data_IF_083798017903
#
_entry.id   IF_083798017903
#
_cell.length_a   1.000
_cell.length_b   1.000
_cell.length_c   1.000
_cell.angle_alpha   90.00
_cell.angle_beta   90.00
_cell.angle_gamma   90.00
#
_symmetry.space_group_name_H-M   'P 1'
#
loop_
_entity.id
_entity.type
_entity.pdbx_description
1 polymer ?
#
# COMPACT_ATOMS: atom_id res chain seq x y z
N UNK A 1 6.51 53.51 -30.22
CA UNK A 1 6.95 51.97 -30.29
C UNK A 1 7.46 51.35 -29.09
N UNK A 2 6.13 51.63 -28.23
CA UNK A 2 6.37 51.18 -26.54
C UNK A 2 5.31 50.01 -25.85
N UNK A 3 3.98 50.14 -26.86
CA UNK A 3 3.34 49.37 -26.32
C UNK A 3 3.55 47.69 -26.08
N UNK A 4 3.84 47.33 -27.42
CA UNK A 4 4.04 45.60 -27.64
C UNK A 4 5.02 45.44 -26.68
N UNK A 5 6.05 45.70 -26.29
CA UNK A 5 6.86 45.26 -25.27
C UNK A 5 6.33 45.15 -23.94
N UNK A 6 4.58 45.86 -23.68
CA UNK A 6 4.76 45.59 -22.42
C UNK A 6 3.62 43.96 -22.52
N UNK A 7 3.44 44.10 -23.38
CA UNK A 7 2.50 42.63 -23.61
C UNK A 7 3.03 41.56 -24.17
N UNK A 8 4.26 41.42 -24.66
CA UNK A 8 5.00 40.38 -24.84
C UNK A 8 5.85 40.17 -23.21
N UNK A 9 5.77 40.88 -22.01
CA UNK A 9 6.77 40.68 -20.94
C UNK A 9 5.31 40.09 -20.01
N UNK A 10 3.98 40.57 -20.85
CA UNK A 10 3.44 39.51 -19.90
C UNK A 10 2.58 38.32 -20.34
N UNK A 11 3.37 37.84 -21.35
CA UNK A 11 2.70 36.63 -21.92
C UNK A 11 4.29 35.76 -21.41
N UNK A 12 5.08 36.14 -21.90
CA UNK A 12 6.24 35.24 -20.56
C UNK A 12 6.08 34.73 -19.31
N UNK A 13 5.34 35.83 -18.40
CA UNK A 13 5.31 35.42 -17.04
C UNK A 13 4.02 34.51 -17.18
N UNK A 14 3.48 33.87 -17.90
CA UNK A 14 2.19 32.85 -18.14
C UNK A 14 2.44 31.81 -18.02
N UNK A 15 3.49 31.60 -19.01
CA UNK A 15 4.06 29.91 -19.32
C UNK A 15 5.40 29.60 -18.09
N UNK A 16 5.44 30.34 -17.27
CA UNK A 16 6.51 29.73 -15.88
C UNK A 16 6.02 28.91 -14.82
N UNK A 17 4.35 29.24 -14.79
CA UNK A 17 3.67 28.98 -13.86
C UNK A 17 2.81 27.39 -14.21
N UNK A 18 3.31 26.54 -14.93
CA UNK A 18 2.12 25.36 -15.63
C UNK A 18 3.16 24.21 -15.63
N UNK A 19 4.47 23.83 -15.12
CA UNK A 19 5.65 22.68 -14.84
C UNK A 19 5.64 22.65 -13.76
N UNK A 20 4.63 22.26 -12.79
CA UNK A 20 4.75 22.20 -11.33
C UNK A 20 3.61 21.23 -10.34
N UNK A 21 3.06 20.33 -11.21
CA UNK A 21 2.19 19.39 -10.60
C UNK A 21 2.94 17.92 -10.66
N UNK A 22 3.93 18.03 -10.46
CA UNK A 22 4.61 16.63 -10.51
C UNK A 22 3.33 16.42 -8.71
N UNK A 23 2.21 15.61 -8.69
CA UNK A 23 1.72 15.10 -8.04
C UNK A 23 2.59 14.69 -7.10
N UNK A 24 2.86 15.48 -5.59
CA UNK A 24 3.74 14.66 -4.62
C UNK A 24 2.72 13.60 -4.22
N UNK A 25 3.02 12.54 -4.48
CA UNK A 25 2.43 11.07 -4.29
C UNK A 25 2.95 11.31 -2.40
N UNK A 26 1.92 11.81 -1.94
CA UNK A 26 1.64 11.70 -0.15
C UNK A 26 2.48 10.44 0.47
N UNK A 27 3.39 10.17 0.45
CA UNK A 27 3.08 8.96 1.65
C UNK A 27 3.39 9.50 2.72
N UNK A 28 1.82 9.06 2.83
CA UNK A 28 1.08 9.56 4.53
C UNK A 28 1.39 8.89 5.68
N UNK A 29 1.91 9.45 6.27
CA UNK A 29 2.03 9.12 7.62
C UNK A 29 1.86 7.53 7.96
N UNK A 30 2.49 6.69 8.36
CA UNK A 30 2.35 5.11 8.15
C UNK A 30 1.27 4.81 9.74
N UNK A 31 0.18 4.60 9.41
CA UNK A 31 -0.99 4.46 10.25
C UNK A 31 -0.93 3.49 11.24
N UNK A 32 -0.76 4.23 12.32
CA UNK A 32 -0.19 3.33 13.22
C UNK A 32 -1.59 2.98 13.92
N UNK A 33 -1.32 1.63 13.93
CA UNK A 33 -2.74 1.16 14.27
C UNK A 33 -2.10 0.64 16.43
N UNK A 34 -2.98 0.84 16.79
CA UNK A 34 -2.92 0.33 18.49
C UNK A 34 -3.63 -0.83 18.71
N UNK A 35 -3.36 -2.20 18.29
CA UNK A 35 -4.00 -3.18 18.42
C UNK A 35 -4.60 -3.38 19.62
N UNK A 36 -5.59 -4.07 20.33
CA UNK A 36 -6.07 -4.45 21.50
C UNK A 36 -4.87 -6.03 21.53
N UNK A 37 -4.48 -5.90 23.01
CA UNK A 37 -3.34 -6.51 23.48
C UNK A 37 -3.32 -8.07 22.75
N UNK A 38 -4.69 -8.71 22.98
CA UNK A 38 -4.75 -9.90 22.52
C UNK A 38 -4.40 -10.55 21.08
N UNK A 39 -4.50 -9.01 20.22
CA UNK A 39 -4.28 -9.22 19.08
C UNK A 39 -2.90 -9.08 18.45
N UNK A 40 -2.08 -7.81 18.76
CA UNK A 40 -0.53 -7.13 18.79
C UNK A 40 0.07 -8.61 18.42
N UNK A 41 -0.01 -9.82 18.69
CA UNK A 41 0.45 -11.06 18.28
C UNK A 41 0.52 -11.01 16.40
N UNK A 42 -0.90 -10.63 15.98
CA UNK A 42 -0.93 -11.40 14.96
C UNK A 42 -0.68 -9.89 13.75
N UNK A 43 -0.51 -8.62 14.74
CA UNK A 43 0.19 -7.69 13.83
C UNK A 43 1.35 -7.26 13.67
N UNK A 44 2.27 -7.80 14.72
CA UNK A 44 3.64 -8.26 15.05
C UNK A 44 3.97 -9.17 13.92
N UNK A 45 3.19 -10.33 13.19
CA UNK A 45 3.12 -11.37 12.29
C UNK A 45 3.40 -10.38 10.93
N UNK A 46 2.49 -9.54 10.39
CA UNK A 46 2.14 -8.92 9.26
C UNK A 46 3.78 -7.76 9.27
N UNK A 47 3.66 -7.08 10.09
CA UNK A 47 4.77 -6.19 10.10
C UNK A 47 6.20 -6.93 10.15
N UNK A 48 6.30 -8.11 10.37
CA UNK A 48 7.27 -8.72 9.86
C UNK A 48 7.37 -9.19 7.96
N UNK A 49 6.82 -9.89 8.54
CA UNK A 49 6.14 -10.38 6.69
C UNK A 49 6.43 -8.93 5.80
N UNK A 50 5.66 -7.77 5.83
CA UNK A 50 6.32 -6.47 5.28
C UNK A 50 7.47 -6.07 5.28
N UNK A 51 8.48 -6.05 6.72
CA UNK A 51 9.69 -5.60 6.77
C UNK A 51 10.59 -6.63 5.66
N UNK A 52 10.52 -8.60 5.66
CA UNK A 52 11.15 -9.62 5.46
C UNK A 52 10.35 -8.99 3.46
N UNK A 53 9.60 -9.26 3.43
CA UNK A 53 9.80 -8.73 1.88
C UNK A 53 10.12 -7.43 1.26
N UNK A 54 9.76 -6.27 2.58
CA UNK A 54 10.54 -5.46 1.24
C UNK A 54 12.49 -5.46 1.33
N UNK A 55 13.14 -6.44 1.98
CA UNK A 55 13.86 -6.70 2.59
C UNK A 55 14.60 -7.74 1.63
N UNK A 56 13.72 -8.32 0.51
CA UNK A 56 13.44 -9.59 0.04
C UNK A 56 14.35 -8.99 -1.35
N UNK A 57 14.50 -7.89 -1.99
CA UNK A 57 15.66 -7.76 -3.19
C UNK A 57 17.00 -7.92 -2.88
N UNK A 58 17.15 -7.75 -1.73
CA UNK A 58 18.51 -8.06 -0.90
C UNK A 58 19.06 -6.84 -0.03
N UNK A 59 18.10 -5.54 0.04
CA UNK A 59 18.63 -4.51 0.18
C UNK A 59 17.48 -4.34 1.61
N UNK A 60 17.79 -3.97 2.85
CA UNK A 60 17.00 -3.51 3.83
C UNK A 60 16.61 -1.87 3.85
N UNK A 61 16.08 -1.90 2.98
CA UNK A 61 15.33 -0.57 2.79
C UNK A 61 13.89 -0.11 3.07
N UNK A 62 13.44 0.86 2.32
CA UNK A 62 12.02 1.23 2.42
C UNK A 62 11.85 1.07 1.04
N UNK A 63 12.46 0.66 0.26
CA UNK A 63 11.99 0.55 -1.48
C UNK A 63 12.32 -0.75 -1.53
N UNK A 64 11.71 -1.44 -3.02
CA UNK A 64 11.55 -2.81 -3.53
C UNK A 64 12.36 -2.70 -4.77
N UNK A 65 13.11 -3.04 -5.01
CA UNK A 65 14.13 -3.64 -6.19
C UNK A 65 13.14 -4.79 -7.16
N UNK A 66 11.53 -4.90 -7.66
CA UNK A 66 11.40 -6.24 -7.95
C UNK A 66 11.48 -6.20 -9.72
N UNK A 67 11.04 -5.44 -10.04
CA UNK A 67 11.55 -4.57 -11.84
C UNK A 67 12.08 -3.65 -12.34
N UNK A 68 12.47 -3.68 -13.53
CA UNK A 68 13.68 -2.65 -13.95
C UNK A 68 12.88 -1.35 -14.36
N UNK A 69 10.90 -1.15 -13.84
CA UNK A 69 10.17 0.06 -13.68
C UNK A 69 10.48 0.14 -12.59
N UNK A 70 11.12 1.63 -12.15
CA UNK A 70 10.44 2.49 -11.17
C UNK A 70 9.33 2.77 -10.35
N UNK A 71 8.35 2.64 -11.43
CA UNK A 71 7.18 2.56 -11.66
C UNK A 71 6.22 1.95 -10.54
N UNK A 72 6.45 0.58 -11.12
CA UNK A 72 5.92 -0.61 -11.13
C UNK A 72 6.54 -1.18 -9.18
N UNK A 73 8.16 -0.74 -8.75
CA UNK A 73 8.95 -0.73 -7.92
C UNK A 73 7.92 0.29 -6.41
N UNK A 74 7.88 1.11 -6.58
CA UNK A 74 7.58 2.24 -5.92
C UNK A 74 5.38 1.96 -5.48
N UNK A 75 5.11 1.35 -6.86
CA UNK A 75 3.59 0.97 -6.46
C UNK A 75 3.54 -0.69 -5.29
N UNK A 76 4.53 -1.24 -5.77
CA UNK A 76 4.96 -2.22 -4.93
C UNK A 76 4.69 -2.45 -3.40
N UNK A 77 6.28 -1.54 -3.63
CA UNK A 77 6.41 -0.96 -2.00
C UNK A 77 5.31 0.04 -1.16
N UNK A 78 4.23 0.87 -1.76
CA UNK A 78 3.29 0.82 -1.48
C UNK A 78 2.28 0.48 -0.73
N UNK A 79 1.85 -0.72 -1.92
CA UNK A 79 0.78 -1.82 -1.72
C UNK A 79 1.35 -2.91 -0.32
N UNK A 80 2.32 -2.87 -0.06
CA UNK A 80 3.36 -3.72 0.89
C UNK A 80 3.07 -2.88 2.04
N UNK A 81 3.43 -1.36 2.24
CA UNK A 81 3.50 -0.53 3.14
C UNK A 81 1.86 -0.14 3.45
N UNK A 82 1.66 1.06 2.84
CA UNK A 82 0.56 1.52 3.19
C UNK A 82 -0.74 0.94 2.81
N UNK A 83 -0.77 -0.08 1.88
CA UNK A 83 -2.02 -0.62 1.97
C UNK A 83 -2.61 -1.69 2.26
N UNK A 84 -1.41 -2.59 3.06
CA UNK A 84 -1.51 -3.87 3.90
C UNK A 84 -2.00 -2.56 5.07
N UNK A 85 -1.02 -1.64 5.58
CA UNK A 85 -1.63 -1.00 7.11
C UNK A 85 -2.97 -0.42 7.12
N UNK A 86 -3.65 -0.09 5.92
CA UNK A 86 -4.37 0.38 5.95
C UNK A 86 -5.68 -0.93 6.13
N UNK A 87 -5.24 -2.02 5.87
CA UNK A 87 -6.35 -3.08 5.85
C UNK A 87 -6.44 -3.64 7.41
N UNK A 88 -4.84 -3.23 7.82
CA UNK A 88 -4.97 -4.20 9.42
C UNK A 88 -5.83 -2.50 10.04
N UNK A 89 -5.55 -1.52 9.61
CA UNK A 89 -6.76 -0.36 10.54
C UNK A 89 -8.08 -1.06 10.07
N UNK A 90 -8.47 -1.07 8.72
CA UNK A 90 -9.82 -1.32 8.48
C UNK A 90 -10.04 -2.22 9.18
N UNK A 91 -9.70 -3.62 9.53
CA UNK A 91 -10.07 -4.85 10.41
C UNK A 91 -10.03 -4.58 11.81
N UNK A 92 -9.21 -3.66 12.49
CA UNK A 92 -9.18 -3.32 13.72
C UNK A 92 -10.37 -2.29 13.86
N UNK A 93 -10.73 -1.42 13.43
CA UNK A 93 -11.50 -0.07 12.92
C UNK A 93 -13.13 -0.81 12.85
N UNK A 94 -13.36 -1.77 12.35
CA UNK A 94 -14.69 -2.40 12.15
C UNK A 94 -15.30 -3.14 13.65
N UNK A 95 -16.47 -2.65 13.81
CA UNK A 95 -17.13 -3.13 15.40
C UNK A 95 -17.91 -4.22 15.16
N UNK A 96 -18.38 -4.11 13.88
CA UNK A 96 -18.83 -5.49 13.38
C UNK A 96 -18.87 -6.84 12.88
N UNK A 97 -17.47 -6.41 12.87
CA UNK A 97 -16.50 -7.84 12.90
C UNK A 97 -15.88 -8.62 13.86
N UNK A 98 -16.63 -9.93 14.46
CA UNK A 98 -15.98 -10.34 15.58
C UNK A 98 -14.57 -10.75 15.33
N UNK A 99 -13.91 -10.81 16.74
CA UNK A 99 -12.93 -11.05 17.16
C UNK A 99 -11.79 -12.60 16.48
N UNK A 100 -12.74 -13.69 15.95
CA UNK A 100 -12.15 -14.74 15.98
C UNK A 100 -12.16 -14.14 14.21
N UNK A 101 -13.15 -13.56 13.60
CA UNK A 101 -12.73 -13.07 11.95
C UNK A 101 -11.70 -12.18 11.62
N UNK A 102 -11.69 -11.37 13.03
CA UNK A 102 -10.37 -10.64 12.55
C UNK A 102 -9.23 -11.08 12.97
N UNK A 103 -8.85 -12.12 13.75
CA UNK A 103 -7.51 -12.83 13.57
C UNK A 103 -7.39 -13.85 12.53
N UNK A 104 -8.26 -14.16 12.04
CA UNK A 104 -8.60 -14.97 10.22
C UNK A 104 -8.18 -14.49 9.83
N UNK A 105 -8.46 -12.90 9.37
CA UNK A 105 -7.86 -12.23 8.41
C UNK A 105 -7.06 -11.61 8.51
N UNK A 106 -6.17 -11.39 9.52
CA UNK A 106 -4.90 -10.77 10.25
C UNK A 106 -3.99 -12.04 9.98
N UNK A 107 -4.12 -13.34 9.92
CA UNK A 107 -3.51 -14.38 10.00
C UNK A 107 -3.42 -14.52 7.92
N UNK A 108 -4.45 -14.66 7.90
CA UNK A 108 -4.75 -14.77 6.52
C UNK A 108 -3.58 -13.61 5.44
N UNK A 109 -3.67 -12.89 5.77
CA UNK A 109 -2.75 -11.20 5.27
C UNK A 109 -1.37 -11.68 5.54
N UNK A 110 -0.99 -12.14 6.90
CA UNK A 110 0.49 -12.54 6.96
C UNK A 110 1.01 -13.83 6.20
N UNK A 111 -0.07 -14.63 5.94
CA UNK A 111 0.65 -15.57 5.16
C UNK A 111 0.33 -15.42 3.91
N UNK A 112 -0.45 -14.70 2.96
CA UNK A 112 -0.21 -14.58 1.61
C UNK A 112 1.08 -13.45 1.41
N UNK A 113 1.43 -12.60 2.42
CA UNK A 113 2.42 -11.62 2.43
C UNK A 113 3.85 -12.99 2.45
N UNK A 114 3.85 -13.77 3.34
CA UNK A 114 4.74 -14.73 3.29
C UNK A 114 4.81 -15.51 1.79
N UNK A 115 3.22 -15.57 1.48
CA UNK A 115 3.55 -16.74 0.27
C UNK A 115 4.19 -16.06 -1.14
N UNK A 116 4.08 -14.65 -0.80
CA UNK A 116 4.14 -13.83 -2.30
C UNK A 116 5.88 -13.98 -1.99
N UNK A 117 6.51 -13.51 -0.54
CA UNK A 117 8.17 -13.24 -0.65
C UNK A 117 8.89 -14.81 -0.98
N UNK A 118 7.50 -15.67 -0.63
CA UNK A 118 8.58 -17.30 -1.16
C UNK A 118 8.63 -17.37 -2.69
N UNK A 119 7.43 -16.85 -2.76
CA UNK A 119 7.45 -17.64 -4.32
C UNK A 119 7.40 -16.78 -5.68
N UNK A 120 7.66 -14.97 -5.36
CA UNK A 120 8.02 -13.94 -6.20
C UNK A 120 9.67 -14.20 -7.31
N UNK A 121 10.63 -14.48 -6.22
CA UNK A 121 11.80 -15.01 -7.33
C UNK A 121 11.43 -16.08 -8.33
N UNK A 122 10.47 -16.82 -8.43
CA UNK A 122 10.12 -18.36 -8.92
C UNK A 122 9.29 -18.23 -10.22
N UNK A 123 8.50 -16.68 -10.11
CA UNK A 123 7.31 -16.11 -10.90
C UNK A 123 6.62 -17.01 -10.97
N UNK A 124 5.96 -17.82 -9.44
CA UNK A 124 4.69 -18.34 -9.52
C UNK A 124 3.70 -16.98 -9.19
N UNK A 125 3.96 -16.27 -8.55
CA UNK A 125 3.44 -14.70 -8.30
C UNK A 125 4.08 -13.46 -9.23
N UNK A 126 2.42 -12.89 -9.78
CA UNK A 126 2.60 -11.99 -10.32
C UNK A 126 2.49 -11.03 -8.97
N UNK A 127 3.56 -10.38 -8.70
CA UNK A 127 3.62 -9.09 -7.97
C UNK A 127 2.79 -7.92 -8.43
N UNK A 128 2.23 -7.66 -9.26
CA UNK A 128 1.24 -6.77 -9.99
C UNK A 128 -0.06 -6.84 -9.20
N UNK A 129 0.04 -7.71 -9.19
CA UNK A 129 -1.92 -8.27 -8.48
C UNK A 129 -1.57 -8.35 -7.17
N UNK A 130 -0.55 -8.02 -6.23
CA UNK A 130 -0.56 -7.46 -4.96
C UNK A 130 -2.00 -6.76 -4.34
N UNK A 131 -1.78 -5.39 -5.01
CA UNK A 131 -2.64 -4.39 -4.62
C UNK A 131 -4.16 -5.34 -4.91
N UNK A 132 -4.24 -5.57 -5.84
CA UNK A 132 -5.58 -6.55 -6.28
C UNK A 132 -6.07 -7.27 -5.28
N UNK A 133 -4.68 -8.09 -4.68
CA UNK A 133 -5.36 -9.30 -3.43
C UNK A 133 -5.59 -8.40 -2.96
N UNK A 134 -4.60 -7.79 -2.43
CA UNK A 134 -5.41 -6.61 -1.14
C UNK A 134 -6.57 -6.21 -0.85
N UNK A 135 -7.03 -5.93 -2.05
CA UNK A 135 -8.47 -5.45 -2.38
C UNK A 135 -9.40 -5.94 -2.47
N UNK A 136 -9.02 -7.44 -2.84
CA UNK A 136 -9.96 -8.35 -2.67
C UNK A 136 -9.98 -8.78 -1.35
N UNK A 137 -9.26 -8.97 -0.51
CA UNK A 137 -9.46 -8.87 1.07
C UNK A 137 -10.03 -8.21 1.52
N UNK A 138 -10.23 -6.86 1.10
CA UNK A 138 -11.23 -5.88 2.21
C UNK A 138 -12.27 -5.91 1.77
N UNK A 139 -12.30 -6.11 0.31
CA UNK A 139 -14.04 -6.88 -0.11
C UNK A 139 -14.70 -8.25 0.85
N UNK A 140 -13.98 -9.22 0.91
CA UNK A 140 -14.19 -9.99 1.67
C UNK A 140 -14.63 -9.75 2.89
N UNK A 141 -13.65 -9.18 3.68
CA UNK A 141 -14.40 -8.53 5.32
C UNK A 141 -16.16 -7.81 4.76
N UNK A 142 -16.09 -6.98 3.76
CA UNK A 142 -17.17 -6.31 3.49
C UNK A 142 -18.76 -7.33 2.97
N UNK A 143 -18.31 -8.62 2.51
CA UNK A 143 -19.15 -9.76 2.02
C UNK A 143 -19.40 -10.57 3.98
N UNK A 144 -18.19 -10.93 4.40
CA UNK A 144 -18.66 -11.45 5.52
C UNK A 144 -19.43 -10.74 6.50
N UNK A 145 -19.12 -9.71 6.92
CA UNK A 145 -20.33 -7.99 7.22
C UNK A 145 -21.70 -8.86 7.09
N UNK A 146 -22.00 -8.64 5.92
CA UNK A 146 -23.05 -8.61 5.32
C UNK A 146 -23.64 -10.23 5.53
N UNK A 147 -23.31 -10.83 6.03
CA UNK A 147 -23.61 -12.79 6.12
C UNK A 147 -23.51 -13.08 4.53
N UNK A 148 -23.29 -12.77 3.61
CA UNK A 148 -23.00 -13.29 2.44
C UNK A 148 -22.37 -14.30 2.10
N UNK A 149 -21.30 -14.40 2.91
CA UNK A 149 -20.26 -15.29 3.38
C UNK A 149 -20.96 -17.26 3.19
N UNK A 150 -21.25 -18.04 2.05
CA UNK A 150 -22.03 -19.22 1.76
C UNK A 150 -21.10 -20.57 3.07
#
# INVERSE_FOLDING_TARGET
MTSIKKYLVLCGTCLSLSFGLAAQFNISSAITVKPPKNRELFHDYIDKEQKDLLAADGNADASVTFSSNEEINLLLANAIVRDVDEFQYAVEADSLLEHRLKVNYLTGMSNMLRYVKNNWRSKKVNLLHLPQIIDAYKECIVADRATNSI
#
